data_IF_756618675297
#
_entry.id   IF_756618675297
#
_cell.length_a   1.000
_cell.length_b   1.000
_cell.length_c   1.000
_cell.angle_alpha   90.00
_cell.angle_beta   90.00
_cell.angle_gamma   90.00
#
_symmetry.space_group_name_H-M   'P 1'
#
loop_
_entity.id
_entity.type
_entity.pdbx_description
1 polymer ?
#
# COMPACT_ATOMS: atom_id res chain seq x y z
N UNK A 1 -10.65 -10.52 -4.57
CA UNK A 1 -9.77 -10.14 -2.75
C UNK A 1 -9.10 -10.67 -2.65
N UNK A 2 -7.50 -10.08 -3.35
CA UNK A 2 -5.91 -10.01 -3.17
C UNK A 2 -5.78 -8.61 -2.02
N UNK A 3 -4.85 -8.48 -1.64
CA UNK A 3 -4.19 -7.36 -0.72
C UNK A 3 -4.35 -6.24 -1.82
N UNK A 4 -4.04 -6.41 -2.92
CA UNK A 4 -3.75 -4.67 -3.75
C UNK A 4 -5.45 -4.04 -3.51
N UNK A 5 -6.33 -4.87 -3.76
CA UNK A 5 -7.83 -4.69 -4.10
C UNK A 5 -8.12 -4.36 -2.61
N UNK A 6 -8.10 -5.25 -1.75
CA UNK A 6 -8.25 -4.83 -0.33
C UNK A 6 -7.94 -3.34 0.13
N UNK A 7 -6.67 -3.02 -0.55
CA UNK A 7 -6.24 -1.79 0.07
C UNK A 7 -7.07 -0.51 -0.96
N UNK A 8 -7.50 -1.03 -2.22
CA UNK A 8 -7.98 -0.11 -3.02
C UNK A 8 -9.30 0.16 -2.09
N UNK A 9 -9.81 -0.61 -1.83
CA UNK A 9 -11.49 -0.86 -0.82
C UNK A 9 -10.82 0.52 -0.33
N UNK A 10 -10.11 0.14 0.82
CA UNK A 10 -9.76 1.19 1.72
C UNK A 10 -9.21 2.75 1.31
N UNK A 11 -9.40 2.86 0.49
CA UNK A 11 -9.00 4.11 -0.39
C UNK A 11 -7.01 4.48 -0.16
N UNK A 12 -6.31 3.53 -0.40
CA UNK A 12 -5.18 3.74 -0.43
C UNK A 12 -4.47 2.92 -1.90
N UNK A 13 -3.35 3.39 -2.48
CA UNK A 13 -3.09 2.90 -3.44
C UNK A 13 -1.68 2.49 -2.98
N UNK A 14 -1.12 1.41 -3.26
CA UNK A 14 0.11 0.88 -3.32
C UNK A 14 0.50 -0.17 -4.25
N UNK A 15 2.09 0.08 -5.13
CA UNK A 15 2.56 -0.82 -6.68
C UNK A 15 3.21 -2.24 -6.12
N UNK A 16 2.41 -3.34 -6.39
CA UNK A 16 3.08 -4.34 -6.51
C UNK A 16 4.50 -4.37 -6.43
N UNK A 17 5.22 -5.62 -5.48
CA UNK A 17 6.83 -5.35 -5.59
C UNK A 17 7.08 -6.02 -6.92
N UNK A 18 6.54 -7.11 -7.26
CA UNK A 18 7.10 -7.54 -8.16
C UNK A 18 7.19 -6.78 -10.14
N UNK A 19 6.92 -5.61 -9.91
CA UNK A 19 7.20 -4.53 -10.79
C UNK A 19 8.23 -3.71 -10.52
N UNK A 20 8.63 -3.99 -9.38
CA UNK A 20 10.25 -3.50 -8.89
C UNK A 20 10.77 -4.34 -8.88
N UNK A 21 11.07 -5.58 -9.58
CA UNK A 21 12.04 -6.85 -10.00
C UNK A 21 11.59 -8.11 -8.70
N UNK A 22 11.98 -8.90 -9.59
CA UNK A 22 12.17 -10.38 -8.92
C UNK A 22 12.01 -10.71 -7.36
N UNK A 23 12.41 -10.21 -6.73
CA UNK A 23 13.81 -10.04 -5.61
C UNK A 23 12.42 -9.52 -4.28
N UNK A 24 11.37 -8.69 -4.75
CA UNK A 24 10.55 -7.53 -4.50
C UNK A 24 9.12 -8.47 -4.20
N UNK A 25 8.82 -9.67 -5.43
CA UNK A 25 7.35 -10.65 -5.51
C UNK A 25 6.81 -10.37 -4.31
N UNK A 26 7.27 -10.95 -2.86
CA UNK A 26 6.25 -10.27 -1.66
C UNK A 26 6.38 -9.28 -0.99
N UNK A 27 6.61 -8.41 -1.62
CA UNK A 27 6.99 -6.75 -0.92
C UNK A 27 5.71 -6.11 -1.77
N UNK A 28 5.38 -4.97 -1.15
CA UNK A 28 5.03 -3.64 -1.46
C UNK A 28 5.38 -2.31 -1.45
N UNK A 29 5.87 -1.77 -2.69
CA UNK A 29 6.38 -0.09 -2.96
C UNK A 29 5.19 1.22 -2.17
N UNK A 30 5.77 1.50 -1.27
CA UNK A 30 4.87 2.71 -0.47
C UNK A 30 5.89 4.12 -1.50
N UNK A 31 5.11 4.90 -1.88
CA UNK A 31 5.35 6.48 -2.39
C UNK A 31 4.89 7.08 -1.55
N UNK A 32 5.83 8.23 -1.09
CA UNK A 32 5.48 8.90 -0.20
C UNK A 32 5.53 9.99 -0.32
N UNK A 33 6.13 10.62 -1.25
CA UNK A 33 6.74 12.25 -2.42
C UNK A 33 5.49 12.63 -2.88
N UNK A 34 4.50 11.85 -3.15
CA UNK A 34 3.31 11.84 -4.02
C UNK A 34 2.35 12.98 -4.05
N UNK A 35 2.49 13.00 -2.27
CA UNK A 35 0.68 13.74 -1.79
C UNK A 35 1.62 14.35 -0.27
N UNK A 36 0.93 15.25 0.39
CA UNK A 36 1.03 16.09 1.35
C UNK A 36 1.51 15.52 2.59
N UNK A 37 2.48 15.39 3.38
CA UNK A 37 2.64 14.15 4.18
C UNK A 37 1.65 14.01 5.08
N UNK A 38 0.12 14.85 5.83
CA UNK A 38 -0.75 14.32 6.22
C UNK A 38 -1.60 13.18 6.01
N UNK A 39 -1.77 13.24 4.07
CA UNK A 39 -2.85 12.48 3.36
C UNK A 39 -1.97 11.28 3.79
N UNK A 40 -0.41 11.51 3.34
CA UNK A 40 0.53 10.12 3.66
C UNK A 40 0.48 9.30 5.19
N UNK A 41 0.46 10.09 5.85
CA UNK A 41 -0.39 9.40 7.10
C UNK A 41 -1.15 8.78 7.40
N UNK A 42 -2.42 9.43 6.95
CA UNK A 42 -3.32 8.68 6.76
C UNK A 42 -3.85 7.50 5.90
N UNK A 43 -3.10 7.96 4.78
CA UNK A 43 -3.01 6.08 4.28
C UNK A 43 -2.36 5.38 4.44
N UNK A 44 -1.20 5.36 5.08
CA UNK A 44 -0.63 5.08 5.78
C UNK A 44 -1.45 4.04 7.18
N UNK A 45 -2.21 4.97 7.61
CA UNK A 45 -2.71 4.16 8.91
C UNK A 45 -4.02 3.29 8.60
N UNK A 46 -4.55 3.73 7.17
CA UNK A 46 -5.26 3.10 6.31
C UNK A 46 -4.75 1.62 5.81
N UNK A 47 -3.65 1.63 5.37
CA UNK A 47 -2.87 0.21 5.03
C UNK A 47 -2.33 -0.48 6.64
N UNK A 48 -2.31 0.11 7.59
CA UNK A 48 -1.78 -0.61 8.64
C UNK A 48 -3.46 -1.28 9.61
N UNK A 49 -4.40 -0.90 8.71
CA UNK A 49 -5.77 -1.41 9.58
C UNK A 49 -5.93 -2.80 8.23
N UNK A 50 -5.79 -2.59 6.63
CA UNK A 50 -6.26 -3.73 6.12
C UNK A 50 -4.73 -4.84 6.49
N UNK A 51 -3.48 -4.62 7.17
CA UNK A 51 -2.94 -5.22 7.36
C UNK A 51 -2.84 -6.08 8.51
N UNK A 52 -3.69 -5.91 9.36
CA UNK A 52 -3.90 -6.42 10.78
C UNK A 52 -5.45 -7.09 10.58
N UNK A 53 -5.98 -6.62 9.94
CA UNK A 53 -7.40 -7.76 9.33
C UNK A 53 -7.17 -8.85 8.66
N UNK A 54 -5.44 -9.14 7.97
CA UNK A 54 -4.98 -10.30 7.78
C UNK A 54 -4.67 -11.68 8.40
#
# INVERSE_FOLDING_TARGET
HGFLEDCFERGVLVAPGHSCGTDYRDWIRLSYTAAPPADVVEAANRLGEVLAGR
#
